data_IF_107886934317
#
_entry.id   IF_107886934317
#
_cell.length_a   1.000
_cell.length_b   1.000
_cell.length_c   1.000
_cell.angle_alpha   90.00
_cell.angle_beta   90.00
_cell.angle_gamma   90.00
#
_symmetry.space_group_name_H-M   'P 1'
#
loop_
_entity.id
_entity.type
_entity.pdbx_description
1 polymer ?
#
# COMPACT_ATOMS: atom_id res chain seq x y z
N UNK A 1 49.86 -15.41 -10.79
CA UNK A 1 48.58 -14.83 -10.37
C UNK A 1 47.10 -13.91 -11.34
N UNK A 2 46.28 -14.79 -12.12
CA UNK A 2 45.30 -13.82 -13.07
C UNK A 2 44.67 -13.25 -12.49
N UNK A 3 44.00 -11.17 -12.70
CA UNK A 3 42.57 -11.05 -12.12
C UNK A 3 41.89 -12.10 -12.96
N UNK A 4 40.83 -12.17 -11.86
CA UNK A 4 39.62 -12.79 -12.47
C UNK A 4 38.41 -11.43 -13.12
N UNK A 5 38.04 -11.23 -14.08
CA UNK A 5 37.20 -10.50 -14.38
C UNK A 5 35.87 -10.79 -14.24
N UNK A 6 34.90 -10.15 -13.83
CA UNK A 6 33.44 -10.81 -13.60
C UNK A 6 33.09 -10.36 -14.81
N UNK A 7 32.51 -11.02 -15.23
CA UNK A 7 31.13 -11.12 -16.35
C UNK A 7 29.49 -10.67 -15.43
N UNK A 8 28.85 -10.09 -16.21
CA UNK A 8 27.88 -9.57 -15.52
C UNK A 8 26.95 -10.78 -16.54
N UNK A 9 25.57 -11.29 -16.00
CA UNK A 9 24.74 -12.68 -16.57
C UNK A 9 23.62 -11.20 -17.19
N UNK A 10 23.42 -11.35 -18.52
CA UNK A 10 22.81 -11.68 -19.78
C UNK A 10 20.95 -12.30 -19.49
N UNK A 11 20.42 -11.66 -19.46
CA UNK A 11 18.90 -12.34 -19.62
C UNK A 11 17.63 -11.48 -20.68
N UNK A 12 18.28 -11.18 -21.86
CA UNK A 12 17.55 -11.38 -22.81
C UNK A 12 17.58 -11.66 -23.89
N UNK A 13 17.19 -12.41 -24.47
CA UNK A 13 16.65 -13.14 -25.59
C UNK A 13 15.15 -14.42 -25.24
N UNK A 14 14.19 -14.07 -25.60
CA UNK A 14 13.48 -15.04 -26.20
C UNK A 14 13.27 -15.28 -27.50
N UNK A 15 13.10 -16.46 -28.13
CA UNK A 15 13.39 -16.63 -29.81
C UNK A 15 12.16 -16.40 -30.41
N UNK A 16 11.74 -15.38 -31.13
CA UNK A 16 10.30 -15.76 -31.51
C UNK A 16 10.00 -15.97 -33.46
N UNK A 17 9.14 -16.88 -33.33
CA UNK A 17 8.85 -17.79 -34.20
C UNK A 17 7.04 -18.21 -33.71
N UNK A 18 6.20 -17.58 -35.20
CA UNK A 18 4.83 -17.79 -34.90
C UNK A 18 4.48 -19.54 -35.11
N UNK A 19 3.28 -19.55 -33.97
CA UNK A 19 2.55 -21.41 -34.71
C UNK A 19 1.61 -20.27 -35.31
N UNK A 20 1.16 -20.88 -36.34
CA UNK A 20 -0.31 -20.87 -38.00
C UNK A 20 -0.97 -22.11 -36.83
N UNK A 21 -2.45 -21.38 -36.21
CA UNK A 21 -3.67 -22.46 -36.56
C UNK A 21 -4.92 -21.72 -37.37
N UNK A 22 -5.43 -22.68 -37.95
CA UNK A 22 -6.27 -22.39 -38.90
C UNK A 22 -7.77 -21.84 -38.42
N UNK A 23 -8.21 -20.80 -38.69
CA UNK A 23 -9.51 -20.14 -39.08
C UNK A 23 -10.81 -21.40 -39.27
N UNK A 24 -11.70 -21.79 -38.25
CA UNK A 24 -13.47 -21.64 -38.44
C UNK A 24 -13.99 -21.76 -37.63
N UNK A 25 -14.96 -20.97 -37.30
CA UNK A 25 -16.93 -20.94 -37.51
C UNK A 25 -17.47 -19.82 -36.74
N UNK A 26 -17.97 -19.00 -37.54
CA UNK A 26 -19.26 -18.02 -37.00
C UNK A 26 -20.15 -18.76 -35.97
N UNK A 27 -20.51 -18.22 -35.29
CA UNK A 27 -21.50 -18.08 -34.56
C UNK A 27 -22.45 -16.79 -34.67
N UNK A 28 -23.67 -16.47 -35.19
CA UNK A 28 -24.39 -15.10 -34.71
C UNK A 28 -24.97 -15.50 -33.38
N UNK A 29 -24.79 -14.50 -32.22
CA UNK A 29 -25.96 -14.41 -31.17
C UNK A 29 -26.07 -13.23 -31.74
N UNK A 30 -27.96 -12.92 -31.90
CA UNK A 30 -28.27 -11.89 -32.22
C UNK A 30 -28.32 -11.11 -30.18
N UNK A 31 -27.74 -10.19 -30.09
CA UNK A 31 -28.24 -9.36 -28.94
C UNK A 31 -28.60 -8.05 -29.34
N UNK A 32 -30.15 -7.82 -28.87
CA UNK A 32 -30.96 -7.03 -28.60
C UNK A 32 -30.66 -5.74 -28.03
N UNK A 33 -30.07 -5.07 -28.95
CA UNK A 33 -29.90 -3.55 -28.15
C UNK A 33 -31.29 -2.52 -28.06
N UNK A 34 -31.15 -2.23 -27.01
CA UNK A 34 -31.87 -1.38 -25.95
C UNK A 34 -31.59 -0.02 -27.05
N UNK A 35 -31.70 0.85 -27.47
CA UNK A 35 -31.39 1.79 -27.96
C UNK A 35 -32.14 3.03 -26.96
N UNK A 36 -30.74 3.37 -25.55
CA UNK A 36 -31.23 4.34 -24.80
C UNK A 36 -30.57 5.93 -25.53
N UNK A 37 -31.64 7.02 -25.80
CA UNK A 37 -31.45 7.81 -26.41
C UNK A 37 -29.73 8.96 -26.59
N UNK A 38 -29.13 8.25 -27.61
CA UNK A 38 -28.00 9.61 -27.59
C UNK A 38 -27.90 10.71 -28.11
N UNK A 39 -28.11 11.67 -26.35
CA UNK A 39 -28.06 12.80 -26.95
C UNK A 39 -27.32 13.53 -27.46
N UNK A 40 -27.24 13.41 -28.65
CA UNK A 40 -26.11 13.88 -30.09
C UNK A 40 -25.30 15.79 -28.91
N UNK A 41 -24.12 15.59 -28.51
CA UNK A 41 -23.91 16.44 -28.24
C UNK A 41 -22.89 16.78 -29.43
N UNK A 42 -23.37 18.70 -29.44
CA UNK A 42 -22.47 18.97 -30.66
C UNK A 42 -21.19 19.11 -30.60
N UNK A 43 -20.25 18.34 -31.75
CA UNK A 43 -18.80 18.00 -31.54
C UNK A 43 -18.13 19.30 -31.84
N UNK A 44 -18.92 20.61 -31.90
CA UNK A 44 -18.15 21.89 -32.05
C UNK A 44 -17.62 22.99 -30.58
N UNK A 45 -17.05 22.03 -29.75
CA UNK A 45 -16.73 22.87 -28.76
C UNK A 45 -15.66 22.42 -27.82
N UNK A 46 -15.11 21.33 -28.00
CA UNK A 46 -13.97 20.60 -27.01
C UNK A 46 -12.53 20.94 -27.41
N UNK A 47 -12.08 22.14 -28.16
CA UNK A 47 -10.79 22.29 -28.34
C UNK A 47 -10.22 23.40 -27.25
N UNK A 48 -9.39 22.23 -26.18
CA UNK A 48 -8.13 22.92 -25.35
C UNK A 48 -8.22 22.89 -24.15
N UNK A 49 -9.57 22.02 -23.26
CA UNK A 49 -9.59 21.64 -21.82
C UNK A 49 -8.78 20.52 -21.73
N UNK A 50 -8.33 20.26 -20.70
CA UNK A 50 -7.56 19.05 -19.99
C UNK A 50 -8.35 18.32 -19.06
N UNK A 51 -9.28 17.05 -18.84
CA UNK A 51 -9.91 16.37 -18.15
C UNK A 51 -9.68 16.11 -16.54
N UNK A 52 -10.13 16.12 -15.95
CA UNK A 52 -9.37 15.56 -14.47
C UNK A 52 -8.82 14.59 -14.50
N UNK A 53 -7.75 13.96 -14.00
CA UNK A 53 -7.41 13.02 -13.94
C UNK A 53 -7.20 12.25 -12.73
N UNK A 54 -8.69 10.94 -12.19
CA UNK A 54 -8.80 10.47 -11.01
C UNK A 54 -7.57 9.26 -10.63
N UNK A 55 -6.97 8.92 -9.84
CA UNK A 55 -6.39 8.15 -9.34
C UNK A 55 -7.05 7.59 -8.18
N UNK A 56 -6.87 6.39 -8.12
CA UNK A 56 -7.39 5.60 -6.66
C UNK A 56 -6.42 4.83 -6.04
N UNK A 57 -6.32 5.06 -4.85
CA UNK A 57 -4.89 4.57 -4.19
C UNK A 57 -5.71 3.76 -2.83
N UNK A 58 -5.61 2.35 -2.70
CA UNK A 58 -6.53 1.64 -1.58
C UNK A 58 -5.23 0.42 -1.50
N UNK A 59 -5.73 -0.23 -0.17
CA UNK A 59 -4.94 -1.52 0.54
C UNK A 59 -5.28 -0.88 2.35
N UNK A 60 -4.11 -1.46 3.15
CA UNK A 60 -4.07 -1.72 4.15
C UNK A 60 -2.96 -0.46 5.06
N UNK A 61 -3.07 -0.77 6.09
CA UNK A 61 -1.89 0.53 7.03
C UNK A 61 -0.71 0.91 5.87
N UNK A 62 -0.07 0.16 5.02
CA UNK A 62 0.76 0.71 4.19
C UNK A 62 0.34 1.89 3.98
N UNK A 63 -0.60 1.35 2.41
CA UNK A 63 -0.95 2.85 2.26
C UNK A 63 -1.91 3.86 2.97
N UNK A 64 -2.37 3.75 4.22
CA UNK A 64 -3.02 4.37 5.17
C UNK A 64 -1.87 5.53 5.27
N UNK A 65 -0.66 5.22 5.66
CA UNK A 65 0.73 6.19 5.78
C UNK A 65 0.83 6.49 7.53
N UNK A 66 1.74 5.68 8.10
CA UNK A 66 2.04 5.59 9.56
C UNK A 66 3.30 6.62 9.79
N UNK A 67 3.74 7.43 8.81
CA UNK A 67 5.09 8.80 9.34
C UNK A 67 4.46 9.86 9.12
N UNK A 68 4.73 10.21 10.60
CA UNK A 68 4.21 11.67 11.51
C UNK A 68 5.24 12.64 10.93
N UNK A 69 4.48 13.60 10.35
CA UNK A 69 5.15 15.02 10.13
C UNK A 69 6.50 15.36 10.81
N UNK A 70 6.44 15.16 12.20
CA UNK A 70 7.44 15.52 13.07
C UNK A 70 8.96 15.21 12.83
N UNK A 71 8.45 13.74 11.50
CA UNK A 71 9.78 13.31 11.29
C UNK A 71 10.44 13.30 9.65
N UNK A 72 9.55 14.37 8.86
CA UNK A 72 9.73 14.43 7.74
C UNK A 72 11.16 15.75 7.26
N UNK A 73 11.49 16.06 8.23
CA UNK A 73 12.82 17.12 7.95
C UNK A 73 14.16 15.48 7.80
N UNK A 74 13.74 14.80 8.38
CA UNK A 74 14.98 13.68 7.59
C UNK A 74 15.06 13.71 6.38
N UNK A 75 14.09 13.45 5.75
CA UNK A 75 14.15 13.30 4.19
C UNK A 75 15.13 14.45 3.69
N UNK A 76 15.42 15.47 3.96
CA UNK A 76 16.68 16.10 3.65
C UNK A 76 18.23 15.79 3.69
N UNK A 77 18.24 14.70 4.49
CA UNK A 77 19.75 14.22 4.69
C UNK A 77 19.90 12.71 3.28
N UNK A 78 18.88 12.70 2.74
CA UNK A 78 19.16 11.90 1.55
C UNK A 78 18.75 12.72 0.04
N UNK A 79 19.71 12.69 -0.54
CA UNK A 79 19.54 13.63 -2.24
C UNK A 79 18.63 12.52 -2.92
N UNK A 80 17.81 11.62 -2.47
CA UNK A 80 16.84 11.24 -3.69
C UNK A 80 15.71 12.00 -2.79
N UNK A 81 15.26 12.33 -1.44
CA UNK A 81 14.51 12.81 -0.98
C UNK A 81 14.29 14.50 -0.53
N UNK A 82 15.12 14.72 -1.10
CA UNK A 82 15.46 16.27 -0.72
C UNK A 82 14.70 17.27 -1.51
N UNK A 83 14.50 16.81 -2.76
CA UNK A 83 13.66 17.68 -3.66
C UNK A 83 12.37 17.34 -3.45
N UNK A 84 12.13 16.11 -2.76
CA UNK A 84 10.31 15.83 -2.59
C UNK A 84 10.20 16.78 -1.57
N UNK A 85 10.92 16.81 -0.09
CA UNK A 85 10.61 17.94 0.51
C UNK A 85 10.67 19.04 0.55
N UNK A 86 11.34 19.58 -0.55
CA UNK A 86 11.65 21.29 -1.04
C UNK A 86 10.28 20.95 -1.55
N UNK A 87 9.49 20.64 -2.02
CA UNK A 87 7.99 20.32 -2.94
C UNK A 87 6.71 20.32 -1.42
N UNK A 88 6.84 19.77 -0.32
CA UNK A 88 6.24 20.00 0.52
C UNK A 88 6.74 21.04 1.21
N UNK A 89 7.20 21.54 1.13
CA UNK A 89 7.84 22.98 2.11
C UNK A 89 7.65 23.87 1.83
N UNK A 90 7.09 25.68 1.74
CA UNK A 90 7.11 26.59 1.17
C UNK A 90 8.76 27.50 2.12
N UNK A 91 8.52 28.70 1.62
CA UNK A 91 9.62 29.57 1.71
C UNK A 91 9.71 29.81 3.22
N UNK A 92 8.83 29.85 4.02
CA UNK A 92 9.07 30.12 5.82
C UNK A 92 8.67 28.43 5.94
N UNK A 93 8.93 27.58 5.61
CA UNK A 93 8.95 25.83 6.30
C UNK A 93 7.89 25.64 6.47
N UNK A 94 6.77 26.08 6.27
CA UNK A 94 4.82 25.56 6.39
C UNK A 94 4.96 24.56 5.20
N UNK A 95 3.72 23.76 5.66
CA UNK A 95 3.45 22.85 4.78
C UNK A 95 2.71 23.36 3.48
N UNK A 96 3.11 23.01 2.26
CA UNK A 96 2.25 23.43 1.14
C UNK A 96 1.01 22.20 0.63
N UNK A 97 0.01 23.27 0.31
CA UNK A 97 -0.93 22.40 -0.31
C UNK A 97 -0.61 22.25 -2.11
N UNK A 98 -0.82 21.51 -2.20
CA UNK A 98 -0.01 21.06 -3.62
C UNK A 98 -1.02 21.44 -4.83
N UNK A 99 -1.23 22.95 -6.04
CA UNK A 99 -1.70 23.04 -6.38
C UNK A 99 -2.14 21.97 -7.60
N UNK A 100 -3.66 22.32 -8.07
CA UNK A 100 -4.29 21.81 -8.87
C UNK A 100 -4.40 19.69 -8.81
N UNK A 101 -4.31 19.93 -7.32
CA UNK A 101 -4.72 18.45 -6.83
C UNK A 101 -4.71 18.37 -5.49
N UNK A 102 -6.09 17.03 -5.44
CA UNK A 102 -6.89 17.05 -4.34
C UNK A 102 -7.13 15.52 -4.19
N UNK A 103 -7.78 15.51 -2.61
CA UNK A 103 -7.71 13.81 -2.53
C UNK A 103 -9.04 13.97 -1.50
N UNK A 104 -9.43 12.71 -1.77
CA UNK A 104 -11.24 12.33 -0.84
C UNK A 104 -10.21 11.24 -0.54
N UNK A 105 -10.13 11.17 0.99
CA UNK A 105 -9.95 9.71 1.66
C UNK A 105 -10.80 9.04 3.01
N UNK A 106 -11.28 8.26 2.31
CA UNK A 106 -12.03 7.57 3.36
C UNK A 106 -11.06 6.51 4.26
N UNK A 107 -11.77 6.54 5.61
CA UNK A 107 -10.45 5.84 6.26
C UNK A 107 -11.27 5.25 7.60
N UNK A 108 -10.68 4.76 8.68
CA UNK A 108 -12.34 4.47 10.17
C UNK A 108 -11.34 4.33 11.35
N UNK A 109 -11.88 4.44 12.44
CA UNK A 109 -11.42 4.16 13.70
C UNK A 109 -10.64 2.82 14.14
N UNK A 110 -9.39 2.60 14.25
CA UNK A 110 -8.49 1.09 14.31
C UNK A 110 -9.03 0.28 13.36
N UNK A 111 -8.85 1.05 11.85
CA UNK A 111 -9.72 -0.29 10.88
C UNK A 111 -10.85 -0.89 11.49
N UNK A 112 -11.41 -0.44 11.95
CA UNK A 112 -12.53 -1.49 12.28
C UNK A 112 -13.91 -1.50 11.28
N UNK A 113 -13.80 -2.40 10.86
CA UNK A 113 -15.01 -2.99 9.54
C UNK A 113 -16.33 -2.54 9.64
N UNK A 114 -17.09 -2.16 11.16
CA UNK A 114 -18.03 -1.69 11.79
C UNK A 114 -18.08 -0.13 11.85
N UNK A 115 -16.38 0.27 11.62
CA UNK A 115 -16.19 1.43 12.47
C UNK A 115 -16.49 2.81 12.12
N UNK A 116 -16.81 3.38 12.66
CA UNK A 116 -17.58 4.54 11.86
C UNK A 116 -16.08 5.56 11.10
N UNK A 117 -16.66 4.88 9.72
CA UNK A 117 -15.95 5.20 8.65
C UNK A 117 -15.98 6.82 8.41
N UNK A 118 -14.88 7.87 8.04
CA UNK A 118 -14.76 9.18 8.06
C UNK A 118 -13.75 9.19 6.34
N UNK A 119 -14.41 10.16 5.96
CA UNK A 119 -13.82 10.90 4.62
C UNK A 119 -12.92 11.99 5.33
N UNK A 120 -12.11 12.10 4.54
CA UNK A 120 -11.33 13.17 4.73
C UNK A 120 -10.60 13.88 3.45
N UNK A 121 -11.23 15.26 3.36
CA UNK A 121 -10.78 15.73 1.73
C UNK A 121 -10.43 17.46 1.75
N UNK A 122 -9.82 17.63 0.50
CA UNK A 122 -9.04 18.93 0.40
C UNK A 122 -7.94 19.14 -0.51
N UNK A 123 -7.62 19.79 -0.90
CA UNK A 123 -6.09 19.74 -1.41
C UNK A 123 -5.28 19.47 -1.07
N UNK A 124 -4.64 18.69 -1.68
CA UNK A 124 -3.43 17.39 -1.30
C UNK A 124 -2.16 18.74 -0.57
N UNK A 125 -2.13 17.91 0.93
CA UNK A 125 -1.07 18.42 1.66
C UNK A 125 -1.02 17.08 2.43
N UNK A 126 0.12 17.43 3.56
CA UNK A 126 -0.20 16.79 4.84
C UNK A 126 -1.32 16.67 5.70
N UNK A 127 -1.43 14.97 6.05
CA UNK A 127 -2.20 14.82 6.92
C UNK A 127 -2.95 14.01 6.33
N UNK A 128 -2.98 13.46 5.57
CA UNK A 128 -3.67 12.41 5.01
C UNK A 128 -3.40 11.00 5.35
N UNK A 129 -2.06 10.89 5.99
CA UNK A 129 -1.96 9.73 6.53
C UNK A 129 -2.63 9.20 7.64
N UNK A 130 -2.72 8.05 8.13
CA UNK A 130 -3.33 7.36 9.27
C UNK A 130 -3.98 8.43 9.99
N UNK A 131 -5.19 8.28 10.13
CA UNK A 131 -6.41 8.76 11.18
C UNK A 131 -6.65 8.35 12.25
N UNK A 132 -6.18 7.44 12.47
CA UNK A 132 -6.25 7.07 14.14
C UNK A 132 -5.78 7.69 15.53
N UNK A 133 -6.92 8.15 16.28
CA UNK A 133 -6.49 8.31 17.36
C UNK A 133 -6.32 9.92 16.79
N UNK A 134 -6.99 10.78 15.82
CA UNK A 134 -6.69 12.23 15.80
C UNK A 134 -8.17 13.25 15.96
N UNK A 135 -8.44 14.24 17.02
CA UNK A 135 -8.92 15.16 16.87
C UNK A 135 -9.26 15.46 15.63
N UNK A 136 -10.25 15.55 15.12
CA UNK A 136 -10.62 16.00 13.66
C UNK A 136 -10.91 17.49 13.53
N UNK A 137 -11.00 18.47 14.81
CA UNK A 137 -10.51 19.64 14.55
C UNK A 137 -9.28 20.33 13.84
N UNK A 138 -8.54 19.40 14.47
CA UNK A 138 -6.96 19.63 13.71
C UNK A 138 -6.62 19.02 12.71
N UNK A 139 -5.56 19.79 11.61
CA UNK A 139 -4.94 19.16 10.44
C UNK A 139 -4.11 17.74 11.00
N UNK A 140 -4.34 16.55 9.91
CA UNK A 140 -3.74 14.98 10.48
C UNK A 140 -2.18 14.81 10.40
N UNK A 141 -1.65 14.49 11.27
CA UNK A 141 -0.39 14.74 11.72
C UNK A 141 0.52 13.22 10.80
N UNK A 142 0.16 12.70 9.88
CA UNK A 142 0.61 11.67 9.29
C UNK A 142 0.55 11.89 7.75
N UNK A 143 1.36 11.17 7.25
CA UNK A 143 1.55 11.06 5.76
C UNK A 143 1.49 9.48 5.30
N UNK A 144 1.64 9.48 4.61
CA UNK A 144 1.41 8.04 3.25
C UNK A 144 2.30 8.61 2.07
N UNK A 145 2.08 7.36 1.16
CA UNK A 145 2.48 7.94 0.06
C UNK A 145 1.71 8.37 -1.09
N UNK A 146 0.57 8.88 -0.71
CA UNK A 146 -0.34 9.89 -1.22
C UNK A 146 0.42 11.33 -1.20
N UNK A 147 1.27 11.68 -0.51
CA UNK A 147 1.78 13.31 -0.63
C UNK A 147 2.62 12.89 -2.00
N UNK A 148 3.71 12.46 -1.66
CA UNK A 148 4.91 12.32 -2.92
C UNK A 148 4.48 11.64 -4.49
N UNK A 149 3.00 10.84 -3.93
CA UNK A 149 2.75 9.87 -5.55
C UNK A 149 1.41 11.35 -5.71
N UNK A 150 0.91 12.58 -5.20
CA UNK A 150 0.72 13.64 -6.34
C UNK A 150 1.55 14.66 -6.44
N UNK A 151 2.67 14.86 -5.71
CA UNK A 151 3.89 15.80 -6.18
C UNK A 151 4.13 15.43 -7.16
N UNK A 152 4.50 14.07 -7.34
CA UNK A 152 5.17 13.26 -8.65
C UNK A 152 4.46 14.00 -9.82
N UNK A 153 3.04 13.55 -9.53
CA UNK A 153 2.36 13.57 -10.67
C UNK A 153 2.11 14.77 -11.39
N UNK A 154 1.84 15.55 -10.69
CA UNK A 154 2.18 16.96 -10.82
C UNK A 154 3.01 17.71 -11.19
N UNK A 155 3.93 17.11 -11.10
CA UNK A 155 5.50 17.68 -11.71
C UNK A 155 5.66 17.65 -13.11
N UNK A 156 5.05 16.10 -13.43
CA UNK A 156 5.02 15.84 -14.68
C UNK A 156 3.69 16.28 -15.70
N UNK A 157 2.77 15.71 -14.92
CA UNK A 157 1.55 16.05 -15.69
C UNK A 157 1.08 17.57 -15.98
N UNK A 158 1.01 18.66 -14.98
CA UNK A 158 0.46 19.91 -15.09
C UNK A 158 -0.60 19.98 -15.44
N UNK A 159 -1.94 19.05 -14.57
CA UNK A 159 -2.99 18.88 -14.51
C UNK A 159 -3.50 18.66 -13.72
N UNK A 160 -5.50 18.60 -13.26
CA UNK A 160 -5.98 18.46 -12.64
C UNK A 160 -5.83 17.22 -12.04
N UNK A 161 -5.52 16.87 -10.77
CA UNK A 161 -5.52 15.18 -9.91
C UNK A 161 -7.01 15.56 -8.94
N UNK A 162 -7.24 14.56 -8.88
CA UNK A 162 -7.50 13.75 -7.75
C UNK A 162 -7.52 12.31 -7.62
N UNK A 163 -7.01 12.44 -5.93
CA UNK A 163 -6.84 10.96 -5.33
C UNK A 163 -7.64 10.71 -4.95
N UNK A 164 -8.49 9.57 -4.63
CA UNK A 164 -9.52 8.81 -4.18
C UNK A 164 -9.01 7.64 -3.35
N UNK A 165 -8.85 7.80 -2.19
CA UNK A 165 -8.15 6.98 -1.46
C UNK A 165 -8.66 6.09 -0.51
N UNK A 166 -9.06 5.16 -0.35
CA UNK A 166 -9.65 4.26 0.35
C UNK A 166 -8.41 3.21 1.17
N UNK A 167 -8.63 3.41 2.32
CA UNK A 167 -7.53 2.39 3.15
C UNK A 167 -7.27 2.86 4.91
N UNK A 168 -7.06 1.34 5.51
CA UNK A 168 -7.46 1.19 7.10
C UNK A 168 -6.73 0.07 7.33
N UNK A 169 -6.17 0.40 8.34
CA UNK A 169 -5.37 -0.46 9.51
C UNK A 169 -5.88 -1.88 9.20
N UNK A 170 -5.01 -2.82 9.64
CA UNK A 170 -4.96 -4.30 9.75
C UNK A 170 -5.99 -4.09 8.66
N UNK A 171 -6.14 -4.57 7.54
CA UNK A 171 -6.74 -5.15 6.12
C UNK A 171 -6.18 -6.22 5.54
N UNK A 172 -6.95 -7.82 5.39
CA UNK A 172 -6.42 -8.52 4.48
C UNK A 172 -6.85 -8.40 2.60
N UNK A 173 -5.87 -9.15 2.24
CA UNK A 173 -6.82 -9.08 1.11
C UNK A 173 -7.70 -10.92 0.85
N UNK A 174 -7.42 -11.51 1.75
CA UNK A 174 -8.18 -13.02 1.87
C UNK A 174 -9.57 -12.97 2.26
N UNK A 175 -9.69 -11.78 3.48
CA UNK A 175 -11.42 -11.50 3.83
C UNK A 175 -11.72 -9.87 3.31
N UNK A 176 -10.98 -9.18 3.93
CA UNK A 176 -11.67 -7.68 4.02
C UNK A 176 -11.67 -7.32 2.90
N UNK A 177 -10.89 -6.83 1.86
CA UNK A 177 -10.62 -6.76 0.09
C UNK A 177 -11.26 -7.45 -0.80
N UNK A 178 -11.57 -9.01 -0.24
CA UNK A 178 -12.01 -10.19 -0.89
C UNK A 178 -13.17 -9.48 -1.91
N UNK A 179 -12.47 -9.79 -3.65
CA UNK A 179 -13.63 -9.34 -4.41
C UNK A 179 -15.05 -10.13 -4.68
N UNK A 180 -15.41 -9.99 -5.49
CA UNK A 180 -16.62 -11.01 -6.00
C UNK A 180 -16.02 -12.23 -6.70
N UNK A 181 -15.52 -11.78 -7.69
CA UNK A 181 -15.03 -12.96 -8.49
C UNK A 181 -14.11 -14.46 -7.63
N UNK A 182 -13.60 -13.64 -6.67
CA UNK A 182 -12.66 -14.66 -5.72
C UNK A 182 -13.92 -15.28 -4.92
N UNK A 183 -15.25 -15.08 -4.10
CA UNK A 183 -16.41 -15.58 -4.17
C UNK A 183 -16.53 -16.01 -2.03
N UNK A 184 -16.92 -16.58 -1.24
CA UNK A 184 -16.74 -16.42 -0.05
C UNK A 184 -15.01 -16.83 0.30
N UNK A 185 -15.36 -16.31 1.69
CA UNK A 185 -13.47 -17.06 2.04
C UNK A 185 -14.06 -18.51 2.58
N UNK A 186 -13.38 -18.98 2.11
CA UNK A 186 -13.62 -20.96 2.45
C UNK A 186 -12.40 -21.08 3.79
N UNK A 187 -13.27 -22.27 4.59
CA UNK A 187 -12.43 -22.56 5.82
C UNK A 187 -11.53 -23.82 5.19
N UNK A 188 -10.64 -24.02 6.06
CA UNK A 188 -9.71 -25.29 6.29
C UNK A 188 -9.41 -25.51 7.47
N UNK A 189 -8.71 -26.89 7.70
CA UNK A 189 -8.23 -27.25 8.81
C UNK A 189 -7.54 -26.61 10.05
N UNK A 190 -6.75 -25.69 9.06
CA UNK A 190 -6.55 -24.97 10.01
C UNK A 190 -6.81 -23.40 10.81
N UNK A 191 -8.15 -23.55 10.14
CA UNK A 191 -8.85 -22.30 10.55
C UNK A 191 -10.52 -22.77 11.23
N UNK A 192 -10.46 -23.85 11.28
CA UNK A 192 -11.52 -24.48 11.37
C UNK A 192 -12.24 -23.98 13.08
N UNK A 193 -11.43 -24.22 13.81
CA UNK A 193 -11.76 -24.02 15.27
C UNK A 193 -11.86 -22.33 15.40
N UNK A 194 -11.23 -21.25 14.49
CA UNK A 194 -11.02 -19.58 14.60
C UNK A 194 -12.78 -19.55 14.04
N UNK A 195 -13.37 -20.24 13.44
CA UNK A 195 -15.00 -20.24 13.03
C UNK A 195 -15.40 -21.24 13.18
N UNK A 196 -15.54 -22.06 14.54
CA UNK A 196 -16.08 -22.53 15.52
C UNK A 196 -17.92 -22.67 15.63
N UNK A 197 -18.21 -21.38 15.80
CA UNK A 197 -19.41 -21.26 16.10
C UNK A 197 -20.55 -20.38 14.53
N UNK A 198 -21.95 -20.85 14.66
CA UNK A 198 -22.41 -20.22 13.43
C UNK A 198 -22.09 -18.55 13.90
N UNK A 199 -21.97 -18.00 15.25
CA UNK A 199 -22.02 -16.76 15.03
C UNK A 199 -20.87 -15.86 14.79
N UNK A 200 -19.47 -16.57 14.86
CA UNK A 200 -18.32 -16.60 14.23
C UNK A 200 -18.28 -16.52 12.93
N UNK A 201 -18.86 -17.69 12.17
CA UNK A 201 -19.10 -17.82 10.45
C UNK A 201 -20.13 -16.74 10.35
N UNK A 202 -20.97 -16.22 10.56
CA UNK A 202 -22.41 -15.29 10.14
C UNK A 202 -21.05 -13.66 9.92
N UNK A 203 -20.18 -13.68 11.28
CA UNK A 203 -19.40 -12.37 11.44
C UNK A 203 -18.33 -12.41 10.41
N UNK A 204 -18.05 -13.26 9.65
CA UNK A 204 -17.07 -13.34 8.68
C UNK A 204 -17.22 -12.55 7.48
N UNK A 205 -18.95 -13.85 7.39
CA UNK A 205 -19.59 -13.88 6.03
C UNK A 205 -19.71 -12.02 5.53
N UNK A 206 -20.51 -11.27 6.53
CA UNK A 206 -20.56 -9.93 6.74
C UNK A 206 -19.42 -9.22 6.71
N UNK A 207 -18.47 -9.88 6.82
CA UNK A 207 -17.14 -8.72 6.96
C UNK A 207 -16.15 -9.29 5.48
N UNK A 208 -16.53 -10.40 5.09
CA UNK A 208 -16.01 -10.58 3.85
C UNK A 208 -16.65 -9.72 2.38
N UNK A 209 -15.04 -9.29 2.10
CA UNK A 209 -15.65 -8.45 0.55
C UNK A 209 -16.22 -6.98 0.97
N UNK A 210 -16.15 -6.69 2.87
CA UNK A 210 -16.88 -5.28 3.21
C UNK A 210 -15.68 -4.00 2.65
N UNK A 211 -14.77 -4.32 2.82
CA UNK A 211 -13.23 -3.19 2.13
C UNK A 211 -13.43 -2.85 0.50
N UNK A 212 -13.74 -4.26 0.57
CA UNK A 212 -14.03 -3.93 -1.54
C UNK A 212 -14.96 -2.87 -1.98
N UNK A 213 -16.12 -3.43 -1.33
CA UNK A 213 -17.37 -2.66 -1.82
C UNK A 213 -17.32 -1.48 -0.99
N UNK A 214 -16.76 -1.05 0.55
CA UNK A 214 -16.61 0.77 0.76
C UNK A 214 -15.76 1.40 -0.09
N UNK A 215 -14.81 0.51 -1.05
CA UNK A 215 -14.11 1.48 -1.81
C UNK A 215 -14.56 1.81 -2.75
N UNK A 216 -15.12 0.74 -3.54
CA UNK A 216 -15.72 1.01 -4.53
C UNK A 216 -17.26 2.26 -4.48
N UNK A 217 -17.77 1.94 -3.73
CA UNK A 217 -18.62 2.91 -3.10
C UNK A 217 -18.23 4.15 -3.03
N UNK A 218 -17.15 4.43 -2.49
CA UNK A 218 -16.45 5.59 -2.25
C UNK A 218 -16.37 6.58 -3.15
N UNK A 219 -15.55 5.81 -3.88
CA UNK A 219 -15.23 5.79 -5.76
C UNK A 219 -16.57 6.57 -5.96
N UNK A 220 -17.32 5.81 -6.29
CA UNK A 220 -19.09 6.14 -6.87
C UNK A 220 -19.29 7.51 -6.30
N UNK A 221 -19.01 7.38 -4.71
CA UNK A 221 -19.87 8.67 -4.24
C UNK A 221 -18.71 9.89 -4.50
N UNK A 222 -17.95 9.60 -4.91
CA UNK A 222 -16.72 11.50 -4.47
C UNK A 222 -16.89 11.29 -6.41
N UNK A 223 -17.33 10.42 -7.22
CA UNK A 223 -17.40 10.59 -8.94
C UNK A 223 -18.84 11.66 -9.03
N UNK A 224 -19.32 11.05 -8.25
CA UNK A 224 -20.82 11.80 -8.33
C UNK A 224 -20.95 13.32 -7.52
N UNK A 225 -20.37 13.47 -7.40
CA UNK A 225 -20.08 14.71 -6.39
C UNK A 225 -18.36 15.23 -6.55
N UNK A 226 -17.93 15.49 -7.42
CA UNK A 226 -16.50 16.17 -7.94
C UNK A 226 -16.65 17.60 -6.95
N UNK A 227 -17.55 18.62 -7.70
CA UNK A 227 -17.37 19.73 -6.80
C UNK A 227 -17.00 20.58 -5.46
N UNK A 228 -17.55 19.24 -4.63
CA UNK A 228 -17.11 19.19 -3.49
C UNK A 228 -16.16 18.83 -2.85
N UNK A 229 -15.02 18.05 -3.67
CA UNK A 229 -13.45 17.68 -2.76
C UNK A 229 -13.25 18.22 -4.25
N UNK A 230 -13.47 19.12 -5.44
CA UNK A 230 -12.30 19.36 -6.63
C UNK A 230 -13.57 20.83 -6.66
N UNK A 231 -14.03 22.18 -5.61
CA UNK A 231 -14.45 23.12 -5.89
C UNK A 231 -14.49 24.06 -7.85
N UNK A 232 -13.51 24.05 -8.17
CA UNK A 232 -12.86 24.43 -9.06
C UNK A 232 -13.62 23.53 -10.79
N UNK A 233 -14.04 21.98 -10.28
CA UNK A 233 -14.40 21.23 -10.96
C UNK A 233 -14.91 22.09 -12.39
N UNK A 234 -14.65 21.80 -13.60
CA UNK A 234 -15.41 22.46 -14.80
C UNK A 234 -16.13 20.84 -15.52
N UNK A 235 -17.42 20.60 -15.34
CA UNK A 235 -18.01 19.76 -15.83
C UNK A 235 -17.87 19.71 -17.34
N UNK A 236 -17.61 20.59 -17.76
CA UNK A 236 -16.73 20.30 -19.69
C UNK A 236 -16.13 19.94 -19.58
N UNK A 237 -15.14 19.80 -19.30
CA UNK A 237 -13.58 18.92 -18.78
C UNK A 237 -13.67 17.76 -18.76
N UNK A 238 -14.88 17.23 -18.54
CA UNK A 238 -15.04 15.70 -17.36
C UNK A 238 -13.80 15.34 -16.55
N UNK A 239 -14.07 13.84 -16.16
CA UNK A 239 -12.70 13.12 -15.90
C UNK A 239 -12.51 12.18 -16.12
N UNK A 240 -11.36 11.46 -15.97
CA UNK A 240 -10.53 10.02 -16.59
C UNK A 240 -10.03 9.34 -15.19
N UNK A 241 -10.67 8.48 -15.42
CA UNK A 241 -10.16 7.26 -14.37
C UNK A 241 -8.38 6.67 -15.02
N UNK A 242 -7.41 7.44 -14.44
CA UNK A 242 -6.09 7.46 -14.92
C UNK A 242 -5.60 6.73 -14.34
N UNK A 243 -5.60 5.85 -13.24
CA UNK A 243 -5.43 4.26 -12.80
C UNK A 243 -5.72 4.13 -11.09
N UNK A 244 -5.13 2.71 -11.03
CA UNK A 244 -5.31 2.51 -9.54
C UNK A 244 -4.12 1.84 -8.73
N UNK A 245 -3.71 2.30 -7.79
CA UNK A 245 -2.52 1.69 -6.88
C UNK A 245 -2.86 0.91 -6.08
N UNK A 246 -2.81 -0.50 -5.26
CA UNK A 246 -2.61 -1.30 -4.50
C UNK A 246 -1.47 -1.07 -3.58
N UNK A 247 -1.52 -0.89 -2.44
CA UNK A 247 -0.66 -1.37 -1.45
C UNK A 247 -1.17 -1.78 -0.42
N UNK A 248 -1.04 -3.14 -0.16
CA UNK A 248 -1.29 -3.91 1.00
C UNK A 248 -0.52 -4.91 1.45
N UNK A 249 -0.35 -6.24 2.46
CA UNK A 249 0.22 -6.94 1.83
C UNK A 249 0.58 -8.13 3.55
N UNK A 250 0.76 -7.21 5.17
CA UNK A 250 1.16 -7.21 6.14
C UNK A 250 0.40 -8.66 6.62
N UNK A 251 -0.69 -8.02 6.49
CA UNK A 251 -1.69 -9.38 7.40
C UNK A 251 -1.93 -10.88 6.74
N UNK A 252 -2.02 -10.55 5.26
CA UNK A 252 -1.93 -11.80 4.70
C UNK A 252 -0.25 -12.55 4.69
N UNK A 253 0.45 -11.76 4.87
CA UNK A 253 1.86 -12.38 5.08
C UNK A 253 1.99 -13.11 6.06
N UNK A 254 1.13 -12.99 7.20
CA UNK A 254 1.29 -13.46 8.46
C UNK A 254 0.59 -14.13 8.99
N UNK A 255 -0.45 -14.24 8.41
CA UNK A 255 -1.52 -15.07 8.47
C UNK A 255 -1.35 -16.52 8.40
N UNK A 256 -0.96 -17.80 9.16
CA UNK A 256 -0.76 -18.47 9.52
C UNK A 256 -2.11 -19.93 8.66
N UNK A 257 -2.76 -19.40 9.17
CA UNK A 257 -4.37 -19.93 9.08
C UNK A 257 -4.93 -19.71 7.57
N UNK A 258 -4.82 -19.08 6.78
CA UNK A 258 -5.59 -18.75 5.69
C UNK A 258 -3.77 -19.32 4.76
N UNK A 259 -2.88 -18.96 5.19
CA UNK A 259 -1.55 -19.63 4.25
C UNK A 259 -0.57 -20.44 5.17
N UNK A 260 -0.96 -21.92 5.31
CA UNK A 260 -0.02 -22.67 6.11
C UNK A 260 0.99 -22.79 5.94
N UNK A 261 1.07 -23.18 4.68
CA UNK A 261 2.27 -23.30 3.95
C UNK A 261 3.53 -22.39 3.47
N UNK A 262 3.11 -21.02 3.74
CA UNK A 262 3.70 -19.72 3.23
C UNK A 262 5.24 -19.72 3.26
N UNK A 263 5.93 -20.42 3.75
CA UNK A 263 7.36 -20.56 3.82
C UNK A 263 7.78 -21.56 2.81
N UNK A 264 6.97 -21.97 1.52
CA UNK A 264 7.26 -23.13 0.98
C UNK A 264 6.92 -22.72 -0.78
N UNK A 265 7.50 -22.75 -1.85
CA UNK A 265 7.41 -22.55 -2.82
C UNK A 265 5.64 -22.81 -3.45
N UNK A 266 4.93 -21.76 -3.89
CA UNK A 266 3.41 -21.54 -4.14
C UNK A 266 2.84 -21.56 -2.78
N UNK A 267 3.17 -21.22 -1.60
CA UNK A 267 2.59 -21.16 -0.09
C UNK A 267 1.84 -19.74 -0.15
N UNK A 268 1.20 -18.95 -1.04
CA UNK A 268 0.80 -17.48 -1.52
C UNK A 268 0.01 -17.33 -2.92
N UNK A 269 0.17 -18.79 -3.45
CA UNK A 269 -0.32 -18.79 -4.86
C UNK A 269 -1.99 -18.52 -4.49
N UNK A 270 -3.00 -18.56 -3.82
CA UNK A 270 -4.31 -17.66 -3.28
C UNK A 270 -4.26 -16.40 -3.20
N UNK A 271 -3.05 -15.73 -2.95
CA UNK A 271 -3.41 -14.37 -2.67
C UNK A 271 -2.98 -13.23 -4.51
N UNK A 272 -2.11 -14.28 -4.76
CA UNK A 272 -1.90 -14.16 -6.27
C UNK A 272 -3.00 -14.19 -7.24
N UNK A 273 -3.92 -15.16 -7.25
CA UNK A 273 -5.40 -15.47 -7.77
C UNK A 273 -6.28 -14.59 -7.39
N UNK A 274 -6.40 -14.16 -5.76
CA UNK A 274 -7.20 -12.75 -5.11
C UNK A 274 -6.71 -11.37 -5.84
N UNK A 275 -5.59 -11.30 -6.16
CA UNK A 275 -5.25 -9.98 -6.12
C UNK A 275 -5.55 -9.78 -7.62
N UNK A 276 -5.47 -11.14 -8.62
CA UNK A 276 -5.56 -11.04 -10.16
C UNK A 276 -7.03 -10.47 -10.14
N UNK A 277 -7.80 -11.16 -9.20
CA UNK A 277 -9.22 -11.43 -9.43
C UNK A 277 -9.93 -9.73 -8.68
N UNK A 278 -9.17 -8.98 -8.11
CA UNK A 278 -9.53 -7.82 -7.16
C UNK A 278 -9.40 -6.96 -8.43
N UNK A 279 -8.50 -7.11 -9.63
CA UNK A 279 -7.86 -5.91 -10.83
C UNK A 279 -8.91 -6.25 -11.70
N UNK A 280 -9.57 -7.50 -11.56
CA UNK A 280 -10.46 -7.57 -12.93
C UNK A 280 -11.77 -7.27 -12.65
N UNK A 281 -12.31 -7.34 -11.12
CA UNK A 281 -13.66 -6.64 -10.41
C UNK A 281 -13.98 -5.08 -10.29
N UNK A 282 -12.98 -4.78 -10.01
CA UNK A 282 -12.60 -3.13 -9.71
C UNK A 282 -12.69 -2.70 -11.23
N UNK A 283 -11.84 -3.27 -12.66
CA UNK A 283 -12.13 -2.71 -13.91
C UNK A 283 -13.59 -2.73 -14.54
N UNK A 284 -14.09 -4.08 -13.65
CA UNK A 284 -15.15 -3.64 -13.98
C UNK A 284 -16.43 -3.02 -13.37
N UNK A 285 -15.94 -3.18 -12.43
CA UNK A 285 -17.31 -2.19 -11.61
C UNK A 285 -16.96 -0.86 -11.54
N UNK A 286 -15.61 -0.45 -12.47
CA UNK A 286 -15.74 1.24 -12.76
C UNK A 286 -15.66 1.64 -13.74
N UNK A 287 -16.50 -0.17 -14.61
CA UNK A 287 -16.46 0.44 -16.25
C UNK A 287 -15.52 0.58 -16.63
N UNK A 288 -13.77 0.53 -16.50
CA UNK A 288 -13.10 0.75 -16.89
C UNK A 288 -11.71 -0.20 -17.14
N UNK A 289 -11.72 -0.97 -18.33
CA UNK A 289 -11.24 -2.34 -18.61
C UNK A 289 -9.90 -2.49 -18.75
N UNK A 290 -9.29 -0.59 -19.40
CA UNK A 290 -8.33 -0.86 -19.81
C UNK A 290 -7.35 0.03 -18.27
N UNK A 291 -7.82 0.31 -17.38
CA UNK A 291 -7.45 0.88 -15.68
C UNK A 291 -6.14 0.29 -15.78
N UNK A 292 -4.96 1.21 -15.68
CA UNK A 292 -3.37 1.53 -15.33
C UNK A 292 -3.80 0.67 -13.66
N UNK A 293 -3.03 -0.12 -13.38
CA UNK A 293 -2.72 -0.77 -12.54
C UNK A 293 -1.41 -0.74 -11.56
N UNK A 294 -0.97 -0.52 -10.35
CA UNK A 294 0.00 -0.21 -10.07
C UNK A 294 -0.10 -1.53 -8.38
N UNK A 295 0.71 -2.05 -8.65
CA UNK A 295 0.86 -3.03 -7.07
C UNK A 295 2.31 -2.79 -6.72
N UNK A 296 1.70 -2.31 -5.23
CA UNK A 296 3.07 -2.35 -4.57
C UNK A 296 3.49 -3.61 -3.84
N UNK A 297 4.43 -3.77 -4.35
CA UNK A 297 5.26 -5.01 -3.81
C UNK A 297 6.10 -4.95 -2.40
N UNK A 298 5.32 -5.40 -1.29
CA UNK A 298 5.92 -5.07 0.46
C UNK A 298 6.98 -4.95 0.40
N UNK A 299 7.61 -3.97 1.00
CA UNK A 299 9.34 -4.36 1.56
C UNK A 299 9.47 -4.09 2.68
N UNK A 300 8.69 -4.13 3.55
CA UNK A 300 9.06 -4.48 4.94
C UNK A 300 10.01 -5.38 5.62
N UNK A 301 11.17 -4.65 6.36
CA UNK A 301 12.12 -5.48 6.42
C UNK A 301 13.57 -5.28 5.77
N UNK A 302 12.98 -4.54 4.37
CA UNK A 302 14.13 -4.56 3.37
C UNK A 302 14.37 -5.36 2.53
N UNK A 303 15.59 -5.48 1.89
CA UNK A 303 15.68 -6.78 0.82
C UNK A 303 16.37 -7.81 1.91
N UNK A 304 16.16 -8.92 0.88
CA UNK A 304 16.07 -10.27 1.23
C UNK A 304 17.11 -10.62 2.25
N UNK A 305 18.14 -9.79 1.70
CA UNK A 305 19.58 -9.99 2.57
C UNK A 305 19.33 -9.63 3.84
N UNK A 306 18.54 -8.72 4.17
CA UNK A 306 18.35 -8.18 5.54
C UNK A 306 17.30 -8.81 6.72
N UNK A 307 16.48 -9.35 5.80
CA UNK A 307 15.38 -10.44 6.69
C UNK A 307 15.94 -11.66 7.09
N UNK A 308 15.54 -11.87 7.98
CA UNK A 308 16.49 -13.00 9.28
C UNK A 308 15.48 -14.22 8.49
N UNK A 309 16.53 -15.38 8.81
CA UNK A 309 16.43 -16.21 7.72
C UNK A 309 15.02 -17.27 8.13
N UNK A 310 15.06 -17.36 9.47
CA UNK A 310 13.69 -17.89 9.93
C UNK A 310 12.17 -17.41 9.40
N UNK A 311 12.74 -15.84 8.54
CA UNK A 311 11.65 -15.25 7.63
C UNK A 311 11.59 -15.46 6.64
N UNK A 312 12.63 -15.67 5.43
CA UNK A 312 13.67 -15.20 4.29
C UNK A 312 12.73 -15.78 3.74
N UNK A 313 12.22 -17.24 3.51
CA UNK A 313 11.67 -17.83 2.74
C UNK A 313 9.87 -17.01 2.51
N UNK A 314 9.44 -17.00 3.68
CA UNK A 314 7.74 -16.88 4.01
C UNK A 314 7.81 -14.65 3.25
N UNK A 315 8.92 -14.40 3.53
CA UNK A 315 9.20 -13.09 2.56
C UNK A 315 9.17 -13.32 1.07
N UNK A 316 10.23 -13.96 0.12
CA UNK A 316 10.63 -14.37 -0.80
C UNK A 316 9.42 -14.84 -1.49
N UNK A 317 8.33 -16.07 -0.79
CA UNK A 317 7.42 -16.52 -1.44
C UNK A 317 6.18 -15.62 -1.39
N UNK A 318 5.92 -14.56 -0.71
CA UNK A 318 4.87 -13.30 -0.76
C UNK A 318 5.13 -12.01 -1.57
N UNK A 319 6.35 -11.68 -1.28
CA UNK A 319 6.52 -10.63 -2.88
C UNK A 319 6.46 -11.12 -4.26
N UNK A 320 6.75 -12.82 -3.94
CA UNK A 320 6.33 -13.02 -5.85
C UNK A 320 5.15 -13.03 -5.92
N UNK A 321 4.00 -13.76 -5.26
CA UNK A 321 2.72 -13.96 -5.18
C UNK A 321 2.42 -12.40 -5.33
N UNK A 322 2.73 -11.48 -4.88
CA UNK A 322 2.07 -9.75 -4.98
C UNK A 322 2.20 -9.86 -6.57
N UNK A 323 3.63 -9.86 -6.51
CA UNK A 323 4.21 -9.46 -8.22
C UNK A 323 3.62 -10.37 -9.33
N UNK A 324 3.12 -11.25 -9.30
CA UNK A 324 2.88 -12.25 -10.42
C UNK A 324 1.63 -11.60 -10.98
N UNK A 325 0.57 -10.87 -10.64
CA UNK A 325 -0.38 -10.83 -11.49
C UNK A 325 0.31 -9.43 -12.63
N UNK A 326 1.34 -8.80 -12.07
CA UNK A 326 1.60 -7.96 -13.50
C UNK A 326 2.55 -8.79 -14.36
N UNK A 327 2.31 -10.52 -14.43
CA UNK A 327 3.09 -10.52 -15.71
C UNK A 327 2.01 -11.62 -15.97
N UNK A 328 0.69 -11.77 -15.69
CA UNK A 328 0.14 -12.29 -16.35
C UNK A 328 -0.34 -11.86 -17.52
N UNK A 329 -0.90 -12.62 -19.47
CA UNK A 329 -0.94 -12.15 -20.67
C UNK A 329 -1.98 -11.34 -20.72
N UNK A 330 -2.75 -11.09 -20.21
CA UNK A 330 -4.19 -9.99 -20.14
C UNK A 330 -4.23 -8.73 -19.44
N UNK A 331 -2.92 -9.01 -18.82
CA UNK A 331 -2.74 -7.29 -17.66
C UNK A 331 -1.18 -7.08 -18.46
N UNK A 332 -0.92 -7.15 -19.58
CA UNK A 332 0.57 -7.06 -20.52
C UNK A 332 0.18 -5.17 -20.41
N UNK A 333 1.27 -4.03 -20.54
CA UNK A 333 1.35 -3.16 -20.70
C UNK A 333 0.25 -2.29 -19.88
N UNK A 334 -0.56 -2.79 -18.82
CA UNK A 334 -1.92 -1.54 -18.11
C UNK A 334 -1.65 -2.66 -16.62
N UNK A 335 -0.35 -3.41 -15.81
CA UNK A 335 0.01 -3.81 -14.98
C UNK A 335 1.10 -3.91 -14.47
N UNK A 336 1.57 -2.74 -13.54
CA UNK A 336 3.16 -3.17 -13.31
C UNK A 336 2.95 -3.03 -11.68
N UNK A 337 3.99 -3.96 -11.25
CA UNK A 337 4.66 -4.68 -9.92
C UNK A 337 5.74 -3.51 -9.79
N UNK A 338 5.35 -2.92 -8.46
CA UNK A 338 6.47 -2.12 -8.02
C UNK A 338 7.42 -2.28 -7.00
N UNK A 339 8.85 -3.02 -6.58
CA UNK A 339 9.33 -2.83 -5.46
C UNK A 339 9.67 -2.31 -4.35
N UNK A 340 9.16 -2.10 -3.12
CA UNK A 340 9.37 -1.32 -2.18
C UNK A 340 10.29 -1.46 -1.49
N UNK A 341 10.60 -2.56 -1.38
CA UNK A 341 11.99 -3.31 -0.46
C UNK A 341 13.48 -2.34 -0.37
N UNK A 342 13.42 -1.67 -1.73
CA UNK A 342 14.83 -1.03 -1.99
C UNK A 342 14.94 0.37 -0.97
N UNK A 343 13.62 0.92 -0.68
CA UNK A 343 13.28 2.11 -0.04
C UNK A 343 13.20 2.10 1.21
N UNK A 344 13.56 0.87 1.75
CA UNK A 344 14.08 0.73 3.57
C UNK A 344 14.89 1.34 4.10
N UNK A 345 14.40 1.73 4.66
CA UNK A 345 15.59 2.72 5.90
C UNK A 345 16.86 1.73 6.30
N UNK A 346 17.18 1.27 6.34
CA UNK A 346 18.34 0.04 6.62
C UNK A 346 19.19 0.44 8.22
N UNK A 347 19.16 2.12 8.17
CA UNK A 347 19.81 2.42 9.59
C UNK A 347 18.96 2.46 10.41
N UNK A 348 17.58 2.74 10.44
CA UNK A 348 16.20 3.01 11.31
C UNK A 348 16.17 1.48 11.43
N UNK A 349 16.11 0.38 10.60
CA UNK A 349 15.96 -1.05 10.60
C UNK A 349 17.15 -1.84 11.45
N UNK A 350 18.39 -1.32 11.58
CA UNK A 350 18.96 -1.59 12.24
C UNK A 350 18.84 -1.04 13.83
N UNK A 351 18.23 0.08 13.82
CA UNK A 351 17.39 0.48 15.23
C UNK A 351 16.67 -0.42 16.03
N UNK A 352 15.59 -0.28 15.04
CA UNK A 352 14.01 -1.31 15.34
C UNK A 352 14.55 -2.78 15.32
N UNK A 353 15.64 -3.32 15.12
CA UNK A 353 15.91 -4.90 15.73
C UNK A 353 17.05 -4.83 17.18
N UNK A 354 17.34 -4.04 17.32
CA UNK A 354 17.81 -3.79 18.55
C UNK A 354 16.62 -2.85 19.54
N UNK A 355 15.43 -2.67 19.32
CA UNK A 355 14.06 -2.60 20.04
C UNK A 355 13.53 -3.62 19.92
N UNK A 356 13.27 -5.00 19.12
CA UNK A 356 12.88 -6.15 19.15
C UNK A 356 13.53 -6.98 20.37
N UNK A 357 15.54 -6.71 20.23
CA UNK A 357 16.02 -7.43 21.12
C UNK A 357 15.51 -7.30 22.86
N UNK A 358 15.40 -5.95 22.58
CA UNK A 358 15.18 -4.50 24.31
C UNK A 358 13.69 -5.58 24.20
N UNK A 359 12.82 -5.75 23.71
CA UNK A 359 11.49 -5.90 23.83
C UNK A 359 11.19 -7.65 24.48
N UNK A 360 12.24 -8.59 23.58
CA UNK A 360 12.55 -10.06 24.12
C UNK A 360 12.87 -10.28 25.52
N UNK A 361 13.89 -9.24 25.73
CA UNK A 361 14.59 -9.03 26.88
C UNK A 361 13.93 -8.98 27.89
N UNK A 362 12.64 -7.83 27.97
CA UNK A 362 11.77 -7.52 28.66
C UNK A 362 10.87 -8.69 28.72
N UNK A 363 10.47 -9.38 27.89
CA UNK A 363 9.49 -10.47 28.10
C UNK A 363 9.97 -11.33 28.80
N UNK A 364 11.42 -11.80 28.46
CA UNK A 364 11.98 -13.15 29.52
C UNK A 364 12.08 -13.41 30.47
N UNK A 365 12.75 -11.85 31.28
CA UNK A 365 12.34 -11.13 32.38
C UNK A 365 11.37 -11.42 33.04
N UNK A 366 10.25 -10.49 32.51
CA UNK A 366 9.04 -10.57 32.74
C UNK A 366 8.63 -12.42 33.36
N UNK A 367 8.34 -13.16 32.49
CA UNK A 367 8.15 -14.22 32.19
C UNK A 367 8.94 -15.40 32.80
N UNK A 368 10.05 -14.73 33.80
CA UNK A 368 11.13 -16.10 34.51
C UNK A 368 11.39 -16.80 33.27
N UNK A 369 11.92 -16.57 32.01
CA UNK A 369 12.77 -17.73 31.38
C UNK A 369 13.52 -18.60 32.00
N UNK A 370 13.96 -19.54 31.68
CA UNK A 370 14.58 -20.49 32.71
C UNK A 370 16.66 -20.24 31.66
N UNK A 371 16.23 -19.69 30.93
CA UNK A 371 17.34 -19.23 30.31
C UNK A 371 17.84 -17.97 29.99
N UNK A 372 17.66 -16.89 31.10
CA UNK A 372 17.51 -15.80 31.24
C UNK A 372 17.50 -15.05 32.84
N UNK A 373 17.86 -14.13 33.06
CA UNK A 373 18.57 -13.62 34.12
C UNK A 373 17.56 -13.58 35.34
N UNK A 374 15.99 -13.65 34.93
CA UNK A 374 15.31 -13.79 36.33
C UNK A 374 15.17 -14.71 36.25
N UNK A 375 15.62 -16.11 36.10
CA UNK A 375 14.57 -17.67 35.71
C UNK A 375 14.40 -17.89 37.21
N UNK A 376 14.94 -17.34 38.31
CA UNK A 376 14.77 -17.93 39.63
C UNK A 376 13.55 -17.05 40.56
N UNK A 377 13.35 -15.87 39.20
CA UNK A 377 12.03 -14.85 40.31
C UNK A 377 12.78 -14.11 41.11
N UNK A 378 13.69 -14.08 41.46
CA UNK A 378 14.56 -13.39 42.17
C UNK A 378 14.56 -11.84 42.47
N UNK A 379 14.54 -10.77 40.84
CA UNK A 379 14.21 -9.81 40.33
C UNK A 379 12.42 -9.42 40.76
N UNK A 380 12.88 -8.41 41.46
CA UNK A 380 11.59 -7.22 41.62
C UNK A 380 11.50 -6.61 40.61
N UNK A 381 9.66 -5.72 40.58
CA UNK A 381 9.95 -4.79 39.33
C UNK A 381 11.33 -3.43 39.02
N UNK A 382 11.24 -3.34 40.23
CA UNK A 382 12.49 -2.26 40.16
C UNK A 382 13.42 -2.56 40.13
N UNK A 383 13.91 -4.23 39.78
CA UNK A 383 15.01 -4.60 39.54
C UNK A 383 15.32 -4.88 38.14
N UNK A 384 14.14 -5.21 37.58
CA UNK A 384 13.65 -5.38 36.18
C UNK A 384 14.13 -4.14 34.88
N UNK A 385 13.34 -3.05 36.20
CA UNK A 385 13.77 -1.68 35.27
C UNK A 385 14.57 -1.09 35.37
N UNK A 386 15.47 -1.29 36.51
CA UNK A 386 17.22 -0.94 36.88
C UNK A 386 18.07 -1.62 35.52
N UNK A 387 18.01 -2.94 35.23
CA UNK A 387 18.45 -3.91 34.11
C UNK A 387 17.84 -3.35 33.13
N UNK A 388 16.70 -2.95 32.99
CA UNK A 388 16.50 -2.62 31.13
C UNK A 388 16.78 -1.38 31.35
N UNK A 389 17.00 -0.54 31.71
CA UNK A 389 17.48 0.94 31.52
C UNK A 389 19.27 0.84 30.93
N UNK A 390 19.53 -0.26 31.70
CA UNK A 390 21.66 -0.61 32.06
C UNK A 390 21.88 -1.20 30.54
N UNK A 391 20.76 -2.68 30.37
CA UNK A 391 20.93 -2.76 29.25
C UNK A 391 20.43 -1.96 27.79
N UNK A 392 19.61 -0.95 27.69
CA UNK A 392 19.53 -0.28 27.03
C UNK A 392 20.49 0.64 26.54
N UNK A 393 21.48 1.26 27.78
CA UNK A 393 22.42 2.13 27.55
C UNK A 393 23.40 1.05 26.72
N UNK A 394 23.45 -0.32 27.20
CA UNK A 394 24.94 -0.83 26.22
C UNK A 394 24.53 -1.27 25.01
N UNK A 395 22.76 -1.32 24.61
CA UNK A 395 22.59 -1.63 23.47
C UNK A 395 22.69 -0.72 22.12
N UNK A 396 22.46 0.98 22.72
CA UNK A 396 22.07 1.71 21.81
C UNK A 396 23.53 2.95 21.89
N UNK A 397 23.78 3.86 20.94
CA UNK A 397 24.59 4.70 21.16
C UNK A 397 23.82 6.12 20.94
N UNK A 398 24.59 7.06 21.68
CA UNK A 398 23.98 8.50 21.34
C UNK A 398 23.40 8.10 19.97
N UNK A 399 24.03 8.70 18.90
CA UNK A 399 23.49 8.53 17.70
C UNK A 399 22.50 7.90 17.07
N UNK A 400 22.00 7.03 17.59
CA UNK A 400 21.38 5.71 17.38
C UNK A 400 19.91 6.44 18.44
N UNK A 401 19.93 7.18 18.85
CA UNK A 401 18.96 7.30 19.87
C UNK A 401 18.56 8.84 18.89
N UNK A 402 19.46 9.58 18.94
CA UNK A 402 19.20 10.90 18.13
C UNK A 402 18.43 10.60 16.73
N UNK A 403 18.91 9.73 15.95
CA UNK A 403 18.46 9.06 14.98
C UNK A 403 17.37 8.40 14.82
N UNK A 404 16.73 7.60 16.13
CA UNK A 404 15.71 7.15 16.25
C UNK A 404 14.39 8.41 16.30
N UNK A 405 14.80 9.44 17.54
CA UNK A 405 13.82 10.17 17.70
C UNK A 405 13.46 11.18 16.56
N UNK A 406 14.64 11.40 15.88
CA UNK A 406 14.35 12.66 14.35
C UNK A 406 13.64 11.93 12.97
N UNK A 407 13.94 10.83 12.93
CA UNK A 407 13.62 9.87 11.33
C UNK A 407 12.74 8.71 11.86
N UNK A 408 12.46 8.24 13.12
CA UNK A 408 11.06 6.95 13.34
C UNK A 408 9.81 7.42 13.71
N UNK A 409 8.56 6.97 13.72
CA UNK A 409 7.38 7.53 13.83
C UNK A 409 6.85 6.13 14.42
N UNK A 410 6.97 5.27 13.87
CA UNK A 410 6.08 3.85 13.67
C UNK A 410 7.05 2.67 14.14
N UNK A 411 6.14 1.23 13.89
CA UNK A 411 6.90 -0.06 13.86
C UNK A 411 7.45 -0.61 12.66
N UNK A 412 8.46 -1.56 12.86
CA UNK A 412 8.63 -1.77 11.29
C UNK A 412 7.95 -2.41 10.06
N UNK A 413 6.61 -2.81 10.60
CA UNK A 413 5.82 -3.41 9.60
C UNK A 413 5.00 -2.12 9.23
N UNK A 414 5.21 -0.98 9.76
CA UNK A 414 4.53 0.63 9.15
C UNK A 414 5.81 0.77 8.30
N UNK A 415 6.70 0.24 7.90
CA UNK A 415 7.86 1.42 7.34
C UNK A 415 8.88 2.03 8.03
N UNK A 416 8.69 1.59 9.87
CA UNK A 416 9.35 2.15 10.73
C UNK A 416 8.50 3.66 10.75
N UNK A 417 7.81 4.39 10.47
CA UNK A 417 7.10 5.49 9.97
C UNK A 417 7.88 6.37 9.68
N UNK A 418 8.51 6.01 8.42
CA UNK A 418 9.81 6.46 7.91
C UNK A 418 9.78 7.46 6.64
N UNK A 419 9.25 9.18 6.96
CA UNK A 419 8.79 9.87 5.56
C UNK A 419 9.28 9.58 4.51
N UNK A 420 10.86 9.55 4.69
CA UNK A 420 11.66 9.31 3.55
C UNK A 420 11.15 7.80 2.86
N UNK A 421 11.04 6.92 3.34
CA UNK A 421 10.09 5.60 2.96
C UNK A 421 9.12 5.70 2.22
N UNK A 422 8.43 6.59 2.80
CA UNK A 422 7.02 6.46 1.77
C UNK A 422 7.16 7.26 1.23
N UNK A 423 7.97 8.19 0.93
CA UNK A 423 7.93 9.37 -0.22
C UNK A 423 8.44 8.87 -1.44
N UNK A 424 9.68 8.32 -0.85
CA UNK A 424 9.97 7.18 -2.27
C UNK A 424 8.96 6.00 -2.75
N UNK A 425 8.33 5.70 -1.77
CA UNK A 425 7.41 4.25 -2.20
C UNK A 425 6.14 5.17 -3.46
N UNK A 426 6.20 6.70 -2.61
CA UNK A 426 4.47 7.50 -3.34
C UNK A 426 5.54 7.79 -4.80
N UNK A 427 6.63 8.37 -4.61
CA UNK A 427 7.58 8.97 -5.81
C UNK A 427 7.34 7.27 -7.32
N UNK A 428 7.90 6.43 -6.67
CA UNK A 428 7.83 5.18 -7.14
C UNK A 428 6.75 4.83 -7.67
N UNK A 429 5.71 4.64 -7.25
CA UNK A 429 4.11 4.12 -7.42
C UNK A 429 3.79 5.61 -8.94
N UNK A 430 4.04 6.63 -8.48
CA UNK A 430 3.59 7.97 -9.61
C UNK A 430 4.62 7.79 -10.58
N UNK A 431 5.54 7.18 -10.84
CA UNK A 431 6.85 7.02 -12.11
C UNK A 431 6.37 5.87 -12.88
N UNK A 432 5.86 4.87 -12.04
CA UNK A 432 5.16 3.66 -12.63
C UNK A 432 3.62 3.80 -13.16
N UNK A 433 3.11 4.14 -12.85
CA UNK A 433 1.85 4.80 -13.21
C UNK A 433 1.80 5.95 -14.73
N UNK A 434 2.44 6.77 -14.49
CA UNK A 434 3.68 7.98 -15.57
C UNK A 434 4.23 6.66 -16.70
N UNK A 435 4.44 5.23 -16.68
CA UNK A 435 5.07 4.64 -17.82
C UNK A 435 3.52 3.95 -18.35
N UNK A 436 3.01 3.08 -17.39
CA UNK A 436 1.66 2.87 -17.84
C UNK A 436 0.61 3.76 -18.27
N UNK A 437 0.88 4.86 -18.51
CA UNK A 437 -0.14 6.09 -19.02
C UNK A 437 0.78 6.26 -20.55
N UNK A 438 1.71 5.92 -20.73
CA UNK A 438 2.35 6.07 -22.56
C UNK A 438 1.91 5.64 -23.32
N UNK A 439 1.63 6.08 -24.57
CA UNK A 439 0.69 5.84 -25.30
C UNK A 439 1.48 4.70 -25.97
#
# INVERSE_FOLDING_TARGET
>A
MRPLDRAQPDWLLIDSRPMNIPSTLASLIAFAVTLIGSAVADPAHTAGRKPLLVYILAGQSNMEGHAEVRVMDYMSEDPATAPLLAAMKDEDSRHRTIDDTWISFLTGENGRIDGGNREVYGQLTTGYGSQGGRDYSKPGRKIGPELAFGITLQQHLKQPILIIKAAWGGQSLYSDFRSPSSGPYEFNEANAKRFDTQEKKQKLREATGRRYRQMVEHVDAVLKDLKRVVPDYDEASGFQLAGFVWFQGFNDMVDRSTYPNRDQPGGFDRYAEWLANLIRDLRKDLEAPELPVVIGVMGVSGPLELVPDRYRSTHTEFRRAMAAPAILPEFEGTVAAVQTAPYWDVALGAIDTKREQMRSKAHSLRTKNSNHENADGSMTPEDIQRFMREYERTLFTKEERDLEQRAKSNAGYHYLGSAKTYSQIGQAFANAMLQLSKP
#
